data_IF_586250410863
#
_entry.id   IF_586250410863
#
_cell.length_a   1.000
_cell.length_b   1.000
_cell.length_c   1.000
_cell.angle_alpha   90.00
_cell.angle_beta   90.00
_cell.angle_gamma   90.00
#
_symmetry.space_group_name_H-M   'P 1'
#
loop_
_entity.id
_entity.type
_entity.pdbx_description
1 polymer ?
#
# COMPACT_ATOMS: atom_id res chain seq x y z
N UNK A 1 -0.40 29.79 -19.95
CA UNK A 1 -1.18 30.79 -19.44
C UNK A 1 0.31 31.43 -18.75
N UNK A 2 0.14 32.72 -18.92
CA UNK A 2 0.86 33.49 -17.87
C UNK A 2 0.57 33.80 -16.73
N UNK A 3 1.23 33.72 -15.49
CA UNK A 3 0.43 34.44 -14.43
C UNK A 3 1.71 35.06 -13.32
N UNK A 4 1.62 35.93 -12.98
CA UNK A 4 2.66 36.21 -11.59
C UNK A 4 2.35 36.09 -10.78
N UNK A 5 3.48 35.08 -9.84
CA UNK A 5 3.20 34.99 -8.28
C UNK A 5 4.06 35.07 -7.21
N UNK A 6 3.87 35.56 -5.93
CA UNK A 6 4.86 36.03 -4.94
C UNK A 6 5.14 34.47 -4.36
N UNK A 7 6.68 34.65 -4.01
CA UNK A 7 6.96 33.52 -3.71
C UNK A 7 8.03 33.82 -2.42
N UNK A 8 8.06 33.32 -1.48
CA UNK A 8 9.21 34.19 -0.28
C UNK A 8 10.69 33.59 -0.84
N UNK A 9 11.77 34.64 -0.22
CA UNK A 9 12.72 34.51 -0.73
C UNK A 9 13.50 33.31 -0.91
N UNK A 10 13.41 32.83 0.53
CA UNK A 10 13.72 31.66 0.65
C UNK A 10 13.73 30.15 -0.11
N UNK A 11 12.53 30.24 -0.79
CA UNK A 11 11.96 29.25 -1.57
C UNK A 11 12.30 29.66 -3.01
N UNK A 12 12.29 31.07 -3.47
CA UNK A 12 13.03 30.92 -4.87
C UNK A 12 14.26 30.91 -4.40
N UNK A 13 15.51 31.08 -3.28
CA UNK A 13 16.80 31.01 -3.40
C UNK A 13 16.94 28.78 -4.06
N UNK A 14 15.74 28.54 -3.24
CA UNK A 14 15.90 27.00 -2.81
C UNK A 14 15.69 26.60 -4.38
N UNK A 15 14.63 27.07 -5.25
CA UNK A 15 14.34 26.55 -6.57
C UNK A 15 15.12 26.69 -7.79
N UNK A 16 15.95 28.38 -7.67
CA UNK A 16 16.64 28.93 -8.30
C UNK A 16 18.37 27.48 -7.99
N UNK A 17 18.85 27.36 -6.87
CA UNK A 17 19.59 26.19 -6.62
C UNK A 17 19.96 24.71 -7.47
N UNK A 18 17.69 24.54 -7.18
CA UNK A 18 17.63 22.99 -7.94
C UNK A 18 17.88 22.82 -9.15
N UNK A 19 17.36 24.46 -9.69
CA UNK A 19 17.29 24.82 -11.58
C UNK A 19 18.95 24.39 -12.05
N UNK A 20 19.85 25.04 -11.55
CA UNK A 20 21.24 24.83 -11.64
C UNK A 20 21.93 23.62 -11.72
N UNK A 21 21.46 23.19 -10.36
CA UNK A 21 22.00 21.37 -9.73
C UNK A 21 21.70 20.47 -11.21
N UNK A 22 20.00 20.55 -11.69
CA UNK A 22 19.61 19.96 -13.00
C UNK A 22 19.87 20.21 -13.93
N UNK A 23 20.52 21.84 -14.24
CA UNK A 23 20.67 22.06 -15.70
C UNK A 23 19.13 22.31 -16.13
N UNK A 24 18.32 22.64 -15.39
CA UNK A 24 16.44 23.03 -16.01
C UNK A 24 16.14 24.32 -15.94
N UNK A 25 15.25 24.71 -16.97
CA UNK A 25 14.82 26.40 -16.55
C UNK A 25 13.89 26.60 -15.37
N UNK A 26 14.32 27.65 -14.80
CA UNK A 26 13.65 27.64 -13.44
C UNK A 26 11.73 27.58 -13.66
N UNK A 27 11.39 27.92 -14.61
CA UNK A 27 9.77 27.65 -14.84
C UNK A 27 9.77 26.07 -14.99
N UNK A 28 10.70 25.42 -15.39
CA UNK A 28 10.12 23.78 -15.43
C UNK A 28 10.29 22.87 -13.74
N UNK A 29 11.21 23.88 -12.96
CA UNK A 29 11.19 23.22 -11.68
C UNK A 29 10.23 24.15 -11.18
N UNK A 30 9.91 24.82 -11.30
CA UNK A 30 8.54 25.89 -10.09
C UNK A 30 7.48 25.09 -10.59
N UNK A 31 7.09 24.36 -12.03
CA UNK A 31 5.74 24.00 -12.65
C UNK A 31 5.89 22.54 -11.76
N UNK A 32 7.01 21.74 -12.09
CA UNK A 32 6.96 19.97 -11.70
C UNK A 32 6.67 20.26 -9.64
N UNK A 33 7.46 21.38 -9.09
CA UNK A 33 7.45 21.53 -7.55
C UNK A 33 6.30 21.53 -7.55
N UNK A 34 5.34 22.26 -8.18
CA UNK A 34 3.36 22.66 -8.41
C UNK A 34 2.91 21.66 -8.42
N UNK A 35 3.12 20.47 -9.58
CA UNK A 35 2.22 19.60 -9.98
C UNK A 35 2.51 18.63 -8.61
N UNK A 36 4.30 18.26 -7.87
CA UNK A 36 4.04 17.13 -7.13
C UNK A 36 3.37 17.57 -5.98
N UNK A 37 3.65 19.13 -5.38
CA UNK A 37 3.01 19.06 -4.26
C UNK A 37 1.56 19.12 -4.46
N UNK A 38 0.51 18.99 -4.97
CA UNK A 38 -0.65 19.45 -5.91
C UNK A 38 -0.86 17.32 -5.48
N UNK A 39 -0.18 16.57 -6.27
CA UNK A 39 -0.45 15.12 -6.52
C UNK A 39 -0.01 14.38 -5.19
N UNK A 40 0.84 14.47 -3.86
CA UNK A 40 1.02 14.54 -2.87
C UNK A 40 -0.13 14.85 -2.17
N UNK A 41 -0.47 15.95 -2.17
CA UNK A 41 -2.20 15.91 -1.71
C UNK A 41 -3.23 14.70 -1.55
N UNK A 42 -3.20 14.43 -2.80
CA UNK A 42 -3.96 13.35 -3.41
C UNK A 42 -4.14 11.74 -3.04
N UNK A 43 -2.61 12.01 -2.74
CA UNK A 43 -1.95 10.30 -2.02
C UNK A 43 -2.19 10.32 -0.86
N UNK A 44 -3.49 9.35 -0.38
CA UNK A 44 -3.32 9.02 0.63
C UNK A 44 -2.09 8.18 1.20
N UNK A 45 -1.47 8.17 2.79
CA UNK A 45 -0.16 7.72 2.76
C UNK A 45 -0.39 6.45 3.25
N UNK A 46 0.15 5.35 2.26
CA UNK A 46 0.18 4.11 2.50
C UNK A 46 0.49 3.49 3.82
N UNK A 47 -0.90 3.29 4.18
CA UNK A 47 -1.30 2.21 5.88
C UNK A 47 -0.50 0.91 5.75
N UNK A 48 0.49 1.04 6.49
CA UNK A 48 0.85 0.21 6.46
C UNK A 48 0.06 -1.27 7.36
N UNK A 49 -0.42 -1.63 6.71
CA UNK A 49 -1.06 -3.15 7.08
C UNK A 49 -0.23 -3.93 8.36
N UNK A 50 -0.19 -3.95 9.06
CA UNK A 50 -0.04 -4.54 10.10
C UNK A 50 -0.63 -6.06 10.21
N UNK A 51 -0.32 -7.23 9.88
CA UNK A 51 -1.01 -8.33 10.24
C UNK A 51 -0.14 -8.91 11.80
N UNK A 52 -1.44 -9.16 12.54
CA UNK A 52 -0.68 -10.13 13.89
C UNK A 52 -1.21 -11.62 13.48
N UNK A 53 -0.20 -12.38 13.23
CA UNK A 53 -0.41 -13.72 12.49
C UNK A 53 -0.82 -14.32 13.92
N UNK A 54 -1.53 -15.32 13.89
CA UNK A 54 -2.41 -15.80 14.93
C UNK A 54 -1.51 -17.72 14.76
N UNK A 55 -0.54 -18.08 15.56
CA UNK A 55 0.08 -19.34 15.64
C UNK A 55 -0.98 -20.60 16.29
N UNK A 56 -1.57 -21.47 14.67
CA UNK A 56 -2.19 -22.41 15.34
C UNK A 56 -1.24 -23.72 15.94
N UNK A 57 -0.10 -24.00 15.63
CA UNK A 57 0.66 -24.90 16.15
C UNK A 57 0.58 -25.65 14.64
N UNK A 58 1.70 -26.61 15.02
CA UNK A 58 1.62 -27.39 14.18
C UNK A 58 1.07 -28.86 14.46
N UNK A 59 -0.23 -29.34 13.85
CA UNK A 59 -1.11 -30.45 14.09
C UNK A 59 -0.53 -31.60 13.27
N UNK A 60 0.32 -32.84 13.88
CA UNK A 60 1.09 -33.56 13.48
C UNK A 60 -0.39 -34.52 12.87
N UNK A 61 0.05 -34.25 11.30
CA UNK A 61 -1.48 -34.72 10.00
C UNK A 61 -1.65 -33.83 9.43
N UNK A 62 -2.08 -32.68 9.42
CA UNK A 62 -2.78 -31.75 8.82
C UNK A 62 -1.56 -31.17 7.98
N UNK A 63 -2.09 -31.33 6.49
CA UNK A 63 -1.54 -29.80 5.57
C UNK A 63 -2.18 -28.77 5.71
N UNK A 64 -1.74 -27.94 6.02
CA UNK A 64 -1.96 -26.59 6.04
C UNK A 64 -2.23 -26.39 4.26
N UNK A 65 -1.58 -26.26 3.55
CA UNK A 65 -1.26 -26.20 2.40
C UNK A 65 -2.77 -27.00 1.60
N UNK A 66 -3.86 -27.88 1.79
CA UNK A 66 -4.73 -28.34 1.71
C UNK A 66 -5.75 -28.28 2.92
N UNK A 67 -6.13 -27.39 3.44
CA UNK A 67 -7.68 -26.95 4.18
C UNK A 67 -8.86 -27.20 3.70
N UNK A 68 -8.93 -27.03 2.60
CA UNK A 68 -10.31 -27.58 1.33
C UNK A 68 -10.52 -28.83 1.57
N UNK A 69 -9.50 -29.50 1.60
CA UNK A 69 -9.84 -31.15 1.43
C UNK A 69 -9.99 -31.44 3.27
N UNK A 70 -9.26 -30.88 3.77
CA UNK A 70 -9.82 -31.58 5.43
C UNK A 70 -11.08 -31.18 5.77
N UNK A 71 -11.37 -30.15 5.22
CA UNK A 71 -12.65 -29.69 5.58
C UNK A 71 -13.95 -30.60 4.69
N UNK A 72 -13.57 -31.06 3.69
CA UNK A 72 -14.32 -32.09 3.18
C UNK A 72 -14.63 -33.53 3.75
N UNK A 73 -13.43 -33.69 4.50
CA UNK A 73 -13.62 -34.92 5.31
C UNK A 73 -14.03 -35.16 6.21
N UNK A 74 -13.93 -34.08 6.89
CA UNK A 74 -14.45 -33.55 8.44
C UNK A 74 -16.19 -33.65 8.31
N UNK A 75 -16.74 -33.09 7.06
CA UNK A 75 -18.10 -32.99 6.65
C UNK A 75 -18.16 -34.33 6.31
N UNK A 76 -18.75 -35.05 5.26
CA UNK A 76 -18.31 -36.38 5.12
C UNK A 76 -17.97 -37.58 6.62
N UNK A 77 -17.57 -37.20 7.60
CA UNK A 77 -17.40 -38.05 8.80
C UNK A 77 -18.67 -37.11 9.30
N UNK A 78 -19.39 -36.46 9.30
CA UNK A 78 -20.34 -35.75 10.35
C UNK A 78 -21.49 -36.34 9.70
N UNK A 79 -21.61 -36.56 8.90
CA UNK A 79 -22.11 -36.30 7.82
C UNK A 79 -23.04 -38.29 8.62
N UNK A 80 -21.71 -38.67 7.77
CA UNK A 80 -21.97 -40.19 8.16
C UNK A 80 -22.37 -40.87 9.97
N UNK A 81 -21.85 -39.99 10.87
CA UNK A 81 -22.24 -39.81 12.31
C UNK A 81 -23.78 -39.26 12.64
N UNK A 82 -24.12 -38.31 11.72
CA UNK A 82 -25.43 -38.36 12.26
C UNK A 82 -26.36 -39.52 11.36
N UNK A 83 -25.66 -40.06 9.89
CA UNK A 83 -26.69 -41.32 9.71
C UNK A 83 -26.82 -42.28 10.40
N UNK A 84 -25.38 -42.49 10.86
CA UNK A 84 -25.56 -43.69 12.03
C UNK A 84 -26.54 -43.46 13.43
N UNK A 85 -26.67 -42.41 13.69
CA UNK A 85 -27.63 -42.31 14.69
C UNK A 85 -29.24 -42.09 14.98
N UNK A 86 -29.67 -42.31 13.53
CA UNK A 86 -31.34 -42.39 13.04
C UNK A 86 -31.05 -44.05 13.14
#
# INVERSE_FOLDING_TARGET
MRTTLTIDDDLAGILQRRARDLGKPFKEIVNSALRNGLLAETKAEPHTVKVRPHDFGGSPGIDLDRLNQLVDELEAQDYQRKAAKR
#
